data_IF_790959574190
#
_entry.id   IF_790959574190
#
_cell.length_a   1.000
_cell.length_b   1.000
_cell.length_c   1.000
_cell.angle_alpha   90.00
_cell.angle_beta   90.00
_cell.angle_gamma   90.00
#
_symmetry.space_group_name_H-M   'P 1'
#
loop_
_entity.id
_entity.type
_entity.pdbx_description
1 polymer ?
#
# COMPACT_ATOMS: atom_id res chain seq x y z
N UNK A 1 -4.82 -17.93 -7.12
CA UNK A 1 -4.68 -17.52 -5.96
C UNK A 1 -5.27 -16.71 -5.15
N UNK A 2 -5.79 -16.84 -3.93
CA UNK A 2 -6.57 -16.10 -3.09
C UNK A 2 -5.95 -15.31 -1.82
N UNK A 3 -6.11 -13.86 -1.97
CA UNK A 3 -5.37 -13.14 -0.45
C UNK A 3 -5.46 -13.56 0.41
N UNK A 4 -4.30 -13.27 1.59
CA UNK A 4 -4.41 -13.68 2.73
C UNK A 4 -5.52 -13.22 3.51
N UNK A 5 -5.83 -12.06 3.40
CA UNK A 5 -7.03 -11.03 4.33
C UNK A 5 -8.60 -12.15 3.38
N UNK A 6 -8.39 -13.17 2.15
CA UNK A 6 -9.80 -13.85 1.80
C UNK A 6 -9.60 -15.27 2.83
N UNK A 7 -8.32 -16.03 2.84
CA UNK A 7 -8.31 -16.57 3.93
C UNK A 7 -8.43 -16.76 4.66
N UNK A 8 -8.15 -15.57 5.79
CA UNK A 8 -8.59 -15.08 7.43
C UNK A 8 -9.83 -14.59 6.57
N UNK A 9 -10.47 -14.19 6.58
CA UNK A 9 -11.85 -13.69 5.99
C UNK A 9 -12.49 -13.96 4.79
N UNK A 10 -13.10 -15.17 5.09
CA UNK A 10 -13.49 -16.23 3.70
C UNK A 10 -14.91 -15.39 3.10
N UNK A 11 -15.38 -14.19 3.65
CA UNK A 11 -16.58 -13.65 3.72
C UNK A 11 -15.99 -12.16 2.64
N UNK A 12 -14.44 -11.81 2.71
CA UNK A 12 -13.75 -10.71 1.69
C UNK A 12 -13.85 -11.18 0.73
N UNK A 13 -13.99 -10.51 -0.30
CA UNK A 13 -13.37 -10.41 -1.79
C UNK A 13 -13.08 -9.50 -2.56
N UNK A 14 -12.01 -9.97 -2.54
CA UNK A 14 -10.71 -8.94 -2.94
C UNK A 14 -9.91 -7.90 -1.59
N UNK A 15 -9.12 -7.18 -2.22
CA UNK A 15 -8.44 -6.08 -1.31
C UNK A 15 -8.57 -5.13 -0.71
N UNK A 16 -8.37 -4.86 0.22
CA UNK A 16 -9.10 -3.42 0.69
C UNK A 16 -8.03 -2.38 0.09
N UNK A 17 -8.64 -1.19 -0.65
CA UNK A 17 -7.84 -0.63 -1.25
C UNK A 17 -7.81 0.96 -0.88
N UNK A 18 -6.79 1.39 -0.80
CA UNK A 18 -6.69 3.07 -0.48
C UNK A 18 -6.06 3.71 -1.23
N UNK A 19 -7.01 4.48 -1.78
CA UNK A 19 -5.69 5.50 -3.02
C UNK A 19 -5.58 7.00 -2.25
N UNK A 20 -4.14 7.22 -2.74
CA UNK A 20 -4.08 8.61 -2.28
C UNK A 20 -3.30 9.66 -3.09
N UNK A 21 -3.38 10.90 -3.25
CA UNK A 21 -2.69 12.21 -3.88
C UNK A 21 -2.83 13.07 -2.56
N UNK A 22 -3.25 14.53 -2.64
CA UNK A 22 -3.48 15.07 -1.58
C UNK A 22 -4.15 14.45 -0.07
N UNK A 23 -5.20 13.74 -0.63
CA UNK A 23 -5.74 13.22 0.76
C UNK A 23 -6.28 11.51 0.52
N UNK A 24 -5.96 10.73 1.28
CA UNK A 24 -5.98 9.23 1.34
C UNK A 24 -7.82 8.61 1.42
N UNK A 25 -8.41 8.48 0.06
CA UNK A 25 -9.29 8.02 -0.37
C UNK A 25 -9.53 6.56 -0.29
N UNK A 26 -10.48 5.66 0.89
CA UNK A 26 -10.61 3.84 0.85
C UNK A 26 -11.65 3.99 0.14
N UNK A 27 -11.51 3.02 -1.48
CA UNK A 27 -11.96 2.47 -2.50
C UNK A 27 -12.86 1.86 -2.51
N UNK A 28 -12.93 0.39 -1.24
CA UNK A 28 -13.24 -0.59 -1.27
C UNK A 28 -12.50 -1.87 -1.42
N UNK A 29 -12.63 -3.15 -1.19
CA UNK A 29 -11.86 -3.96 -2.10
C UNK A 29 -12.49 -4.32 -3.49
N UNK A 30 -10.96 -4.19 -4.33
CA UNK A 30 -10.13 -4.35 -5.71
C UNK A 30 -9.60 -5.87 -5.69
N UNK A 31 -11.09 -6.46 -6.47
CA UNK A 31 -10.92 -8.26 -7.20
C UNK A 31 -10.20 -8.14 -7.83
N UNK A 32 -10.15 -9.52 -8.46
CA UNK A 32 -9.75 -9.76 -9.96
C UNK A 32 -11.12 -9.70 -10.93
N UNK A 33 -12.13 -9.81 -10.22
CA UNK A 33 -13.96 -9.73 -10.81
C UNK A 33 -14.08 -8.29 -11.32
N UNK A 34 -13.69 -6.94 -10.17
CA UNK A 34 -14.19 -6.06 -10.41
C UNK A 34 -13.06 -4.95 -10.27
N UNK A 35 -12.06 -5.59 -10.65
CA UNK A 35 -10.84 -4.42 -11.14
C UNK A 35 -10.56 -3.39 -12.17
N UNK A 36 -11.03 -3.61 -13.57
CA UNK A 36 -11.53 -2.94 -14.60
C UNK A 36 -12.37 -1.91 -14.20
N UNK A 37 -13.31 -1.98 -13.76
CA UNK A 37 -14.43 -1.21 -13.27
C UNK A 37 -13.90 -0.17 -11.79
N UNK A 38 -13.54 -0.71 -11.11
CA UNK A 38 -12.80 0.26 -10.14
C UNK A 38 -11.43 0.69 -11.04
N UNK A 39 -10.78 0.45 -11.38
CA UNK A 39 -9.49 0.90 -11.58
C UNK A 39 -10.19 2.00 -12.26
N UNK A 40 -11.07 2.07 -13.40
CA UNK A 40 -11.03 3.28 -13.87
C UNK A 40 -12.32 4.05 -13.47
N UNK A 41 -13.41 3.91 -12.41
CA UNK A 41 -13.88 4.65 -11.39
C UNK A 41 -14.01 5.54 -10.51
N UNK A 42 -12.52 4.92 -10.07
CA UNK A 42 -12.38 4.90 -8.19
C UNK A 42 -10.79 5.58 -8.24
N UNK A 43 -9.87 4.61 -9.26
CA UNK A 43 -8.38 4.98 -9.03
C UNK A 43 -7.94 6.41 -9.74
N UNK A 44 -8.40 7.50 -9.36
CA UNK A 44 -7.78 8.90 -10.42
C UNK A 44 -5.96 8.78 -9.96
N UNK A 45 -5.98 8.95 -10.96
CA UNK A 45 -4.25 9.44 -11.26
C UNK A 45 -4.08 10.84 -10.90
N UNK A 46 -3.23 11.78 -10.08
CA UNK A 46 -3.05 13.63 -9.80
C UNK A 46 -3.31 13.92 -8.81
N UNK A 47 -2.60 14.52 -8.30
CA UNK A 47 -2.28 15.53 -7.35
C UNK A 47 -1.05 15.66 -6.08
N UNK A 48 -0.54 16.55 -5.94
CA UNK A 48 0.85 17.38 -5.59
C UNK A 48 1.29 16.17 -4.77
N UNK A 49 2.47 15.97 -4.48
CA UNK A 49 3.16 14.76 -3.92
C UNK A 49 3.92 15.70 -2.39
N UNK A 50 3.29 15.34 -1.86
CA UNK A 50 3.66 15.56 -0.22
C UNK A 50 3.20 14.31 0.87
N UNK A 51 4.14 13.08 0.41
CA UNK A 51 4.02 11.98 0.91
C UNK A 51 3.59 11.94 2.39
N UNK A 52 4.50 12.04 2.96
CA UNK A 52 4.80 12.26 4.85
C UNK A 52 3.16 12.88 5.53
N UNK A 53 2.27 13.68 4.15
CA UNK A 53 0.96 14.29 5.37
C UNK A 53 -0.01 13.15 4.97
N UNK A 54 0.23 12.39 3.81
CA UNK A 54 -0.21 11.61 3.22
C UNK A 54 -0.48 10.52 3.81
N UNK A 55 0.51 9.58 4.53
CA UNK A 55 0.32 9.16 5.26
C UNK A 55 -0.47 8.95 6.44
N UNK A 56 -0.37 9.83 7.28
CA UNK A 56 -0.87 9.79 8.48
C UNK A 56 -2.80 9.57 7.80
N UNK A 57 -2.60 10.32 6.67
CA UNK A 57 -4.39 10.23 6.01
C UNK A 57 -4.67 8.66 6.03
N UNK A 58 -4.37 8.19 5.08
CA UNK A 58 -4.33 6.69 4.91
C UNK A 58 -4.61 5.66 5.91
N UNK A 59 -3.46 6.01 7.03
CA UNK A 59 -3.20 4.90 7.89
C UNK A 59 -4.38 5.07 8.73
N UNK A 60 -4.86 6.45 9.12
CA UNK A 60 -6.54 7.24 9.75
C UNK A 60 -7.28 6.76 9.37
N UNK A 61 -7.62 6.93 8.00
CA UNK A 61 -8.90 6.50 7.20
C UNK A 61 -9.04 4.47 7.19
N UNK A 62 -8.33 4.19 7.27
CA UNK A 62 -7.67 2.61 7.43
C UNK A 62 -8.34 2.00 8.75
N UNK A 63 -7.98 2.35 9.85
CA UNK A 63 -7.90 2.16 11.04
C UNK A 63 -9.14 3.05 11.61
N UNK A 64 -9.87 4.09 11.02
CA UNK A 64 -11.47 4.36 11.36
C UNK A 64 -12.21 3.56 10.99
N UNK A 65 -12.13 3.36 9.48
CA UNK A 65 -12.91 2.46 9.28
C UNK A 65 -12.85 0.67 9.74
N UNK A 66 -11.65 0.47 9.87
CA UNK A 66 -11.54 -1.05 10.38
C UNK A 66 -13.02 -1.17 11.88
N UNK A 67 -12.19 0.56 12.82
CA UNK A 67 -12.98 0.49 14.17
C UNK A 67 -14.05 0.49 14.02
N UNK A 68 -14.59 1.41 12.96
CA UNK A 68 -16.00 1.45 12.60
C UNK A 68 -17.23 0.67 12.65
N UNK A 69 -16.52 -0.33 12.01
CA UNK A 69 -17.30 -1.68 10.83
C UNK A 69 -16.99 -2.52 11.70
N UNK A 70 -15.55 -2.89 12.28
CA UNK A 70 -15.65 -4.23 13.03
C UNK A 70 -14.90 -4.13 13.89
N UNK A 71 -14.96 -3.18 14.62
CA UNK A 71 -14.40 -2.95 16.03
C UNK A 71 -12.82 -3.51 16.15
N UNK A 72 -11.90 -3.26 15.25
CA UNK A 72 -10.57 -3.71 14.69
C UNK A 72 -9.73 -1.97 15.07
N UNK A 73 -8.97 -2.32 15.55
CA UNK A 73 -8.10 -1.03 15.72
C UNK A 73 -8.57 0.08 17.21
N UNK A 74 -7.91 0.39 17.82
CA UNK A 74 -7.87 1.09 19.16
C UNK A 74 -7.06 2.58 18.74
N UNK A 75 -7.46 3.36 18.82
CA UNK A 75 -6.53 5.00 19.26
C UNK A 75 -6.49 5.26 20.60
N UNK A 76 -5.20 5.27 20.90
CA UNK A 76 -4.38 5.76 21.92
C UNK A 76 -4.10 7.43 21.55
N UNK A 77 -4.21 8.24 22.40
CA UNK A 77 -3.85 9.89 22.59
C UNK A 77 -2.58 9.96 22.47
N UNK A 78 -1.76 9.06 23.05
CA UNK A 78 0.17 9.32 22.57
C UNK A 78 0.44 8.53 21.63
N UNK A 79 0.00 7.36 21.41
CA UNK A 79 1.14 6.29 20.52
C UNK A 79 -0.02 6.45 19.15
N UNK A 80 -1.10 6.94 18.66
CA UNK A 80 -2.23 6.76 17.84
C UNK A 80 -2.78 5.46 17.77
N UNK A 81 -2.69 5.26 16.24
CA UNK A 81 -3.71 4.25 15.77
C UNK A 81 -3.19 2.54 16.78
N UNK A 82 -3.67 2.51 17.26
CA UNK A 82 -2.98 0.56 17.56
C UNK A 82 -3.76 -0.57 16.72
N UNK A 83 -3.38 -1.62 16.12
CA UNK A 83 -4.11 -2.91 15.30
C UNK A 83 -4.31 -3.47 16.95
N UNK A 84 -5.86 -4.25 16.66
CA UNK A 84 -5.90 -5.36 17.15
C UNK A 84 -5.02 -7.03 16.88
N UNK A 85 -5.21 -7.90 17.21
CA UNK A 85 -4.62 -9.11 17.28
C UNK A 85 -5.64 -9.27 16.04
N UNK A 86 -6.94 -9.24 15.90
CA UNK A 86 -7.22 -10.10 14.56
C UNK A 86 -7.54 -8.84 13.27
N UNK A 87 -7.30 -7.81 13.61
CA UNK A 87 -7.14 -7.14 12.91
C UNK A 87 -6.09 -7.44 11.09
N UNK A 88 -7.21 -7.42 10.00
CA UNK A 88 -6.37 -8.17 8.61
C UNK A 88 -5.58 -6.98 9.01
N UNK A 89 -4.28 -7.06 7.87
CA UNK A 89 -3.20 -6.07 7.71
C UNK A 89 -3.83 -5.65 6.02
N UNK A 90 -4.16 -4.34 5.95
CA UNK A 90 -4.05 -3.53 4.87
C UNK A 90 -3.09 -4.20 3.66
N UNK A 91 -3.42 -4.35 2.36
CA UNK A 91 -2.47 -4.49 0.89
C UNK A 91 -2.71 -2.87 0.59
N UNK A 92 -1.58 -2.11 0.61
CA UNK A 92 -1.08 -0.83 -0.15
C UNK A 92 -0.97 -0.92 -1.68
N UNK A 93 -1.38 -0.22 -2.39
CA UNK A 93 -0.64 -0.21 -3.78
C UNK A 93 -0.48 1.26 -3.71
N UNK A 94 0.88 1.20 -4.08
CA UNK A 94 1.61 2.91 -4.55
C UNK A 94 2.19 2.84 -5.82
N UNK A 95 1.79 3.67 -6.42
CA UNK A 95 2.24 4.32 -7.78
C UNK A 95 2.98 5.20 -7.66
N UNK A 96 4.50 5.28 -8.07
CA UNK A 96 5.40 6.27 -7.43
C UNK A 96 5.96 6.77 -9.49
N UNK A 97 6.48 8.33 -9.60
CA UNK A 97 7.19 8.40 -10.54
C UNK A 97 8.30 9.00 -10.59
N UNK A 98 8.75 8.91 -9.16
CA UNK A 98 9.93 8.72 -8.50
C UNK A 98 10.79 10.28 -8.52
N UNK A 99 9.91 11.55 -8.49
CA UNK A 99 9.87 12.73 -8.01
C UNK A 99 9.87 13.54 -7.49
N UNK A 100 9.24 13.01 -6.12
CA UNK A 100 8.21 13.14 -5.21
C UNK A 100 9.69 13.83 -4.19
N UNK A 101 9.32 15.12 -3.86
CA UNK A 101 10.32 15.87 -2.49
C UNK A 101 10.79 14.94 -1.62
N UNK A 102 9.97 13.72 -1.06
CA UNK A 102 10.01 13.30 0.50
C UNK A 102 10.01 11.62 0.34
N UNK A 103 10.74 11.13 -1.35
CA UNK A 103 11.07 9.69 -1.34
C UNK A 103 11.82 9.83 -0.39
N UNK A 104 13.01 10.14 0.09
CA UNK A 104 13.96 9.43 1.18
C UNK A 104 13.00 8.63 2.51
N UNK A 105 11.84 9.84 3.03
CA UNK A 105 11.24 9.88 4.31
C UNK A 105 10.42 8.44 3.69
N UNK A 106 9.97 8.51 2.61
CA UNK A 106 8.81 7.54 2.14
C UNK A 106 9.60 5.93 2.69
N UNK A 107 10.91 5.98 2.22
CA UNK A 107 11.49 4.61 1.77
C UNK A 107 12.34 4.20 3.41
N UNK A 108 12.82 5.22 4.28
CA UNK A 108 13.21 5.10 5.47
C UNK A 108 11.42 4.64 6.16
N UNK A 109 10.39 4.92 6.20
CA UNK A 109 9.13 4.70 6.57
C UNK A 109 8.97 3.31 6.49
N UNK A 110 9.12 2.70 5.07
CA UNK A 110 8.77 1.50 4.62
C UNK A 110 9.77 0.47 5.26
N UNK A 111 11.17 0.63 5.13
CA UNK A 111 11.71 -0.06 6.36
C UNK A 111 11.41 -0.54 7.47
N UNK A 112 10.04 0.41 8.46
CA UNK A 112 9.96 -0.07 10.01
C UNK A 112 8.38 -0.37 9.47
N UNK A 113 7.76 -0.64 8.13
CA UNK A 113 6.43 -1.23 7.92
C UNK A 113 5.97 -2.46 8.71
N UNK A 114 5.11 -2.60 9.24
CA UNK A 114 4.74 -4.22 10.13
C UNK A 114 3.29 -4.45 9.96
N UNK A 115 2.50 -3.29 9.45
CA UNK A 115 0.78 -3.54 10.03
C UNK A 115 0.38 -3.15 9.04
N UNK A 116 0.89 -3.58 7.31
CA UNK A 116 0.72 -2.97 5.75
C UNK A 116 1.87 -4.00 5.28
N UNK A 117 0.96 -4.60 4.32
CA UNK A 117 1.36 -5.21 2.86
C UNK A 117 1.48 -4.17 1.79
N UNK A 118 2.68 -3.34 1.64
CA UNK A 118 2.76 -2.54 0.98
C UNK A 118 3.36 -2.90 -1.06
N UNK A 119 2.57 -2.61 -1.51
CA UNK A 119 3.64 -3.29 -3.46
C UNK A 119 3.80 -1.41 -3.73
N UNK A 120 4.72 -1.18 -3.73
CA UNK A 120 5.59 -0.41 -4.89
C UNK A 120 5.51 -0.27 -6.28
N UNK A 121 4.70 0.17 -7.19
CA UNK A 121 5.58 0.45 -8.87
C UNK A 121 5.62 1.75 -8.88
N UNK A 122 7.34 1.67 -9.39
CA UNK A 122 7.69 3.18 -9.33
C UNK A 122 7.93 3.21 -11.07
N UNK A 123 7.08 4.03 -11.63
CA UNK A 123 6.95 4.11 -12.79
C UNK A 123 7.78 5.72 -13.63
N UNK A 124 8.76 5.16 -14.38
CA UNK A 124 9.51 6.24 -14.65
C UNK A 124 9.07 6.62 -15.54
N UNK A 125 9.35 8.02 -16.23
CA UNK A 125 8.95 8.46 -17.24
C UNK A 125 9.91 9.58 -18.32
N UNK A 126 10.24 9.76 -19.01
CA UNK A 126 11.25 10.37 -19.75
C UNK A 126 11.59 11.77 -19.63
N UNK A 127 13.13 11.52 -18.71
CA UNK A 127 13.25 12.61 -18.41
C UNK A 127 12.79 12.74 -16.74
N UNK A 128 13.30 11.44 -15.99
CA UNK A 128 13.06 11.78 -14.31
C UNK A 128 14.13 11.21 -13.90
N UNK A 129 15.59 12.45 -13.76
CA UNK A 129 16.51 12.14 -13.18
C UNK A 129 16.25 10.94 -12.14
N UNK A 130 16.07 11.44 -10.85
CA UNK A 130 16.42 10.77 -9.53
C UNK A 130 15.00 9.29 -9.55
N UNK A 131 14.85 9.27 -11.20
CA UNK A 131 13.96 7.55 -10.74
C UNK A 131 14.95 6.19 -10.66
N UNK A 132 16.15 6.40 -10.95
CA UNK A 132 17.32 5.29 -10.87
C UNK A 132 17.43 5.26 -9.87
N UNK A 133 17.92 6.31 -9.00
CA UNK A 133 18.40 6.06 -7.61
C UNK A 133 17.46 5.64 -6.18
N UNK A 134 15.91 5.92 -6.78
CA UNK A 134 15.23 5.64 -5.93
C UNK A 134 14.62 4.40 -6.03
N UNK A 135 14.79 3.89 -7.48
CA UNK A 135 14.62 2.40 -7.79
C UNK A 135 15.70 1.46 -6.73
N UNK A 136 16.80 1.80 -6.56
CA UNK A 136 18.03 0.98 -5.78
C UNK A 136 17.62 1.11 -4.73
N UNK A 137 16.87 2.07 -4.21
CA UNK A 137 16.91 2.30 -2.73
C UNK A 137 15.57 1.69 -2.23
N UNK A 138 14.23 1.73 -2.93
CA UNK A 138 13.09 0.77 -2.93
C UNK A 138 13.69 -0.56 -3.10
N UNK A 139 14.46 -1.25 -3.89
CA UNK A 139 14.58 -2.81 -4.15
C UNK A 139 15.48 -2.80 -2.65
N UNK A 140 16.42 -2.20 -2.26
CA UNK A 140 17.37 -2.47 -0.78
C UNK A 140 15.60 -2.71 0.12
N UNK A 141 15.25 -1.64 0.33
CA UNK A 141 13.96 -1.84 1.19
C UNK A 141 12.81 -2.82 1.01
N UNK A 142 12.26 -3.41 -0.11
CA UNK A 142 11.55 -4.39 -0.63
C UNK A 142 12.89 -6.27 -0.13
N UNK A 143 14.01 -5.82 -0.32
CA UNK A 143 15.02 -7.11 -0.10
C UNK A 143 15.26 -7.19 1.81
N UNK A 144 14.39 -6.08 2.56
CA UNK A 144 14.77 -6.14 3.99
C UNK A 144 13.59 -6.12 4.69
N UNK A 145 12.22 -5.51 4.24
CA UNK A 145 11.33 -5.84 4.74
C UNK A 145 10.29 -6.97 3.98
N UNK A 146 10.15 -8.02 4.41
CA UNK A 146 9.46 -8.93 3.49
C UNK A 146 7.35 -8.73 3.24
N UNK A 147 7.22 -7.34 4.14
CA UNK A 147 5.83 -6.67 4.23
C UNK A 147 5.42 -5.60 2.48
N UNK A 148 7.31 -5.39 1.71
CA UNK A 148 7.32 -4.50 0.54
C UNK A 148 7.71 -5.60 -0.46
N UNK A 149 6.71 -5.10 -1.41
CA UNK A 149 7.11 -5.73 -3.08
C UNK A 149 7.48 -4.39 -3.72
N UNK A 150 8.68 -4.34 -4.38
CA UNK A 150 9.07 -3.20 -5.01
C UNK A 150 9.01 -3.95 -6.85
N UNK A 151 8.20 -3.01 -7.43
CA UNK A 151 8.57 -3.24 -8.95
C UNK A 151 8.96 -1.57 -9.78
N UNK A 152 10.33 -2.27 -9.75
CA UNK A 152 10.40 -0.94 -11.43
C UNK A 152 9.79 -1.05 -12.71
N UNK A 153 8.74 -0.53 -12.64
CA UNK A 153 8.19 -0.42 -14.22
C UNK A 153 8.71 0.31 -15.05
N UNK A 154 8.97 -0.09 -16.27
CA UNK A 154 9.36 0.68 -17.09
C UNK A 154 8.36 0.24 -18.86
N UNK A 155 7.57 0.57 -19.00
CA UNK A 155 6.54 0.87 -20.52
C UNK A 155 5.41 0.41 -19.63
N UNK A 156 4.67 -0.81 -20.64
CA UNK A 156 3.91 -1.69 -20.40
C UNK A 156 3.57 -2.70 -19.76
N UNK A 157 3.13 -3.14 -18.17
CA UNK A 157 2.91 -3.96 -16.94
C UNK A 157 2.13 -4.26 -16.39
N UNK A 158 1.82 -5.78 -16.81
CA UNK A 158 0.63 -6.36 -16.06
C UNK A 158 0.71 -6.04 -14.46
N UNK A 159 0.20 -5.29 -13.58
CA UNK A 159 0.23 -4.71 -12.42
C UNK A 159 -0.47 -5.86 -12.06
N UNK A 160 -1.17 -6.31 -12.87
CA UNK A 160 -2.79 -7.52 -11.82
C UNK A 160 -1.78 -8.59 -11.30
N UNK A 161 -0.94 -9.26 -11.87
CA UNK A 161 -0.19 -10.01 -11.05
C UNK A 161 0.70 -9.74 -9.49
N UNK A 162 0.91 -8.41 -9.84
CA UNK A 162 2.18 -8.26 -8.54
C UNK A 162 1.53 -7.55 -7.82
N UNK A 163 0.07 -7.16 -7.94
CA UNK A 163 -0.44 -6.46 -6.59
C UNK A 163 -1.13 -7.58 -5.53
N UNK A 164 -1.64 -8.87 -5.57
CA UNK A 164 -1.48 -10.26 -5.40
C UNK A 164 -0.04 -10.11 -4.57
N UNK A 165 0.46 -10.35 -3.28
CA UNK A 165 1.64 -10.46 -2.96
C UNK A 165 2.15 -11.40 -2.80
N UNK A 166 3.46 -11.86 -2.94
CA UNK A 166 4.18 -13.00 -2.84
C UNK A 166 3.56 -13.84 -1.65
N UNK A 167 3.99 -15.09 -1.52
CA UNK A 167 3.20 -15.85 -0.22
C UNK A 167 4.29 -15.04 0.71
N UNK A 168 3.66 -14.66 2.03
CA UNK A 168 4.21 -13.71 3.04
C UNK A 168 5.04 -14.77 3.56
N UNK A 169 6.53 -14.58 4.33
CA UNK A 169 7.46 -15.27 4.83
C UNK A 169 6.75 -15.96 5.86
N UNK A 170 7.36 -16.82 5.56
CA UNK A 170 6.83 -18.64 6.47
C UNK A 170 6.91 -18.26 7.86
N UNK A 171 7.34 -17.32 8.57
CA UNK A 171 7.76 -17.11 9.75
C UNK A 171 6.47 -16.90 11.10
N UNK A 172 6.31 -17.41 12.02
CA UNK A 172 5.38 -17.20 12.68
C UNK A 172 5.03 -15.36 13.52
N UNK A 173 4.31 -14.53 12.71
CA UNK A 173 4.51 -13.17 13.10
C UNK A 173 3.72 -13.22 14.36
N UNK A 174 4.62 -12.61 15.32
CA UNK A 174 4.75 -12.30 16.88
C UNK A 174 3.29 -11.16 16.83
#
# INVERSE_FOLDING_TARGET
MVPRAQKEHPTQYGIDTVTFSSWGTYIGQLSAHNFESDWRSRVTLGGGTRKSQQRYAFKNTYFQHQHKYFGHGRYDNIYGWQPTPEMPKLSLLVFLDGEAADMDEFELELLGETWAYVTVALVGMEGCPHHHSHAIELERVAKFNPHVGFYDVHGRYDILSSVYPIDPPTYEEI
#
